data_IF_299882109201
#
_entry.id   IF_299882109201
#
_cell.length_a   1.000
_cell.length_b   1.000
_cell.length_c   1.000
_cell.angle_alpha   90.00
_cell.angle_beta   90.00
_cell.angle_gamma   90.00
#
_symmetry.space_group_name_H-M   'P 1'
#
loop_
_entity.id
_entity.type
_entity.pdbx_description
1 polymer ?
#
# COMPACT_ATOMS: atom_id res chain seq x y z
N UNK A 1 -49.05 5.90 -5.40
CA UNK A 1 -49.04 5.06 -4.08
C UNK A 1 -47.76 5.49 -3.36
N UNK A 2 -47.80 6.21 -2.51
CA UNK A 2 -46.29 5.72 -1.81
C UNK A 2 -46.16 4.36 -1.45
N UNK A 3 -44.65 4.20 -1.29
CA UNK A 3 -44.37 2.87 -0.53
C UNK A 3 -43.97 2.96 0.61
N UNK A 4 -44.42 2.30 1.73
CA UNK A 4 -43.86 2.66 3.32
C UNK A 4 -42.98 1.14 3.19
N UNK A 5 -41.76 1.08 2.87
CA UNK A 5 -40.89 0.40 3.30
C UNK A 5 -40.33 0.13 5.44
N UNK A 6 -40.80 -1.18 5.52
CA UNK A 6 -40.49 -1.39 7.16
C UNK A 6 -39.31 -0.25 7.78
N UNK A 7 -39.55 -0.12 9.09
CA UNK A 7 -38.54 0.54 9.49
C UNK A 7 -37.10 -0.09 9.30
N UNK A 8 -35.98 0.81 9.63
CA UNK A 8 -34.65 0.55 9.31
C UNK A 8 -34.19 -0.79 10.35
N UNK A 9 -33.34 -1.60 10.39
CA UNK A 9 -32.95 -2.39 11.06
C UNK A 9 -31.06 -1.88 11.39
N UNK A 10 -30.63 -2.09 12.51
CA UNK A 10 -29.59 -1.26 12.79
C UNK A 10 -27.87 -1.81 11.57
N UNK A 11 -27.67 -0.60 11.32
CA UNK A 11 -26.43 -1.17 10.06
C UNK A 11 -27.46 -2.01 8.92
N UNK A 12 -28.77 -1.80 8.52
CA UNK A 12 -29.01 -2.65 7.26
C UNK A 12 -28.79 -1.41 5.93
N UNK A 13 -28.24 -1.75 5.09
CA UNK A 13 -28.67 -1.16 3.66
C UNK A 13 -29.60 -1.15 3.05
N UNK A 14 -30.03 -0.32 2.41
CA UNK A 14 -30.89 0.21 1.34
C UNK A 14 -31.70 -1.37 0.92
N UNK A 15 -30.68 -1.75 0.14
CA UNK A 15 -30.86 -3.22 -0.67
C UNK A 15 -31.49 -4.05 0.17
N UNK A 16 -31.33 -4.21 1.31
CA UNK A 16 -31.51 -5.51 2.16
C UNK A 16 -32.73 -5.04 2.68
N UNK A 17 -33.02 -3.81 2.85
CA UNK A 17 -34.65 -3.50 3.68
C UNK A 17 -35.65 -3.67 2.43
N UNK A 18 -35.30 -3.21 1.49
CA UNK A 18 -36.11 -3.47 -0.19
C UNK A 18 -36.67 -4.41 -0.18
N UNK A 19 -35.04 -5.76 -0.59
CA UNK A 19 -35.42 -7.52 -0.26
C UNK A 19 -36.49 -7.78 0.71
N UNK A 20 -35.75 -7.68 2.06
CA UNK A 20 -36.66 -8.01 3.12
C UNK A 20 -38.42 -7.35 2.86
N UNK A 21 -38.38 -6.31 2.67
CA UNK A 21 -39.96 -5.84 2.53
C UNK A 21 -40.31 -6.63 1.15
N UNK A 22 -39.87 -6.49 0.60
CA UNK A 22 -40.27 -7.33 -1.07
C UNK A 22 -40.73 -8.77 -1.00
N UNK A 23 -39.89 -9.50 -0.26
CA UNK A 23 -40.32 -10.99 0.42
C UNK A 23 -41.47 -11.30 1.58
N UNK A 24 -41.12 -10.43 2.12
CA UNK A 24 -42.26 -10.50 3.67
C UNK A 24 -43.72 -10.02 2.85
N UNK A 25 -43.48 -9.18 2.28
CA UNK A 25 -44.79 -8.39 1.38
C UNK A 25 -45.35 -9.39 0.24
N UNK A 26 -44.54 -10.58 -0.69
CA UNK A 26 -45.18 -11.32 -1.38
C UNK A 26 -45.10 -10.70 -2.58
N UNK A 27 -44.31 -9.00 -3.09
CA UNK A 27 -44.15 -8.33 -3.89
C UNK A 27 -43.61 -9.35 -5.40
N UNK A 28 -45.02 -9.89 -6.00
CA UNK A 28 -45.00 -10.39 -7.24
C UNK A 28 -44.40 -9.36 -8.65
N UNK A 29 -44.53 -8.26 -8.63
CA UNK A 29 -44.10 -7.28 -9.89
C UNK A 29 -42.79 -6.63 -9.19
N UNK A 30 -41.63 -6.60 -9.19
CA UNK A 30 -40.53 -6.45 -8.57
C UNK A 30 -40.09 -5.71 -9.57
N UNK A 31 -40.20 -5.38 -10.91
CA UNK A 31 -39.31 -4.15 -11.94
C UNK A 31 -40.47 -3.29 -11.29
N UNK A 32 -42.14 -3.19 -11.23
CA UNK A 32 -43.17 -2.25 -11.38
C UNK A 32 -42.88 -1.41 -9.79
N UNK A 33 -42.52 -2.17 -8.80
CA UNK A 33 -42.16 -1.93 -7.39
C UNK A 33 -40.75 -1.73 -7.02
N UNK A 34 -39.72 -1.77 -8.07
CA UNK A 34 -38.70 -0.60 -8.05
C UNK A 34 -38.48 0.59 -8.78
N UNK A 35 -39.31 0.81 -9.83
CA UNK A 35 -39.73 1.57 -10.70
C UNK A 35 -40.65 3.07 -10.05
N UNK A 36 -41.61 2.11 -9.27
CA UNK A 36 -42.27 2.77 -8.40
C UNK A 36 -41.35 3.77 -7.14
N UNK A 37 -40.59 2.80 -6.68
CA UNK A 37 -40.01 3.19 -5.24
C UNK A 37 -38.54 4.47 -5.96
N UNK A 38 -38.14 4.20 -6.90
CA UNK A 38 -37.03 4.81 -7.50
C UNK A 38 -36.91 6.09 -8.77
N UNK A 39 -38.25 5.57 -9.17
CA UNK A 39 -38.72 6.46 -10.53
C UNK A 39 -37.60 6.36 -11.89
N UNK A 40 -37.00 4.92 -11.43
CA UNK A 40 -36.37 4.28 -12.41
C UNK A 40 -36.44 2.96 -12.37
N UNK A 41 -35.61 2.08 -13.67
CA UNK A 41 -35.71 0.21 -13.33
C UNK A 41 -34.51 0.51 -13.04
N UNK A 42 -34.66 0.21 -11.32
CA UNK A 42 -32.95 -0.48 -10.47
C UNK A 42 -32.36 -0.79 -10.70
N UNK A 43 -30.94 -1.57 -11.04
CA UNK A 43 -29.92 -2.72 -11.30
C UNK A 43 -29.64 -2.65 -9.78
N UNK A 44 -29.52 -4.03 -9.56
CA UNK A 44 -28.88 -4.29 -8.34
C UNK A 44 -27.51 -3.83 -7.78
N UNK A 45 -27.47 -2.92 -6.39
CA UNK A 45 -26.23 -2.94 -6.40
C UNK A 45 -25.79 -2.59 -4.76
N UNK A 46 -25.28 -3.49 -4.25
CA UNK A 46 -24.91 -3.67 -2.44
C UNK A 46 -24.41 -2.49 -1.82
N UNK A 47 -23.67 -1.58 -2.95
CA UNK A 47 -22.79 -0.58 -2.11
C UNK A 47 -23.42 0.46 -2.57
N UNK A 48 -24.38 1.47 -3.55
CA UNK A 48 -24.87 2.47 -3.70
C UNK A 48 -26.52 2.73 -4.42
N UNK A 49 -27.09 3.79 -4.40
CA UNK A 49 -28.41 3.61 -4.86
C UNK A 49 -28.59 5.04 -5.56
N UNK A 50 -29.72 5.26 -6.39
CA UNK A 50 -29.39 6.69 -7.05
C UNK A 50 -31.03 6.89 -7.19
N UNK A 51 -31.04 8.23 -7.75
CA UNK A 51 -32.47 9.04 -6.99
C UNK A 51 -33.09 8.95 -5.42
N UNK A 52 -32.24 9.47 -4.57
CA UNK A 52 -32.78 9.28 -3.27
C UNK A 52 -33.37 9.85 -2.98
N UNK A 53 -33.75 11.10 -4.04
CA UNK A 53 -34.87 12.19 -3.61
C UNK A 53 -36.04 11.35 -3.92
N UNK A 54 -36.04 10.33 -4.90
CA UNK A 54 -37.47 9.99 -4.69
C UNK A 54 -37.80 8.57 -3.73
N UNK A 55 -36.42 7.89 -3.06
CA UNK A 55 -36.59 7.16 -2.24
C UNK A 55 -37.10 7.90 -0.68
N UNK A 56 -36.53 8.76 -0.70
CA UNK A 56 -36.78 9.93 0.46
C UNK A 56 -38.46 10.61 0.66
N UNK A 57 -38.88 10.77 -0.49
CA UNK A 57 -40.32 11.17 -0.89
C UNK A 57 -41.25 9.86 -0.75
N UNK A 58 -41.01 8.68 -1.01
CA UNK A 58 -41.97 7.44 -1.27
C UNK A 58 -41.95 6.67 0.44
N UNK A 59 -40.88 6.62 1.31
CA UNK A 59 -40.44 6.49 2.57
C UNK A 59 -40.93 7.55 3.42
N UNK A 60 -40.99 9.21 3.23
CA UNK A 60 -41.04 9.84 4.04
C UNK A 60 -42.01 9.74 5.71
N UNK A 61 -43.26 8.71 5.24
CA UNK A 61 -43.86 8.91 6.47
C UNK A 61 -43.56 7.78 7.60
N UNK A 62 -42.62 6.59 7.10
CA UNK A 62 -41.83 6.02 7.96
C UNK A 62 -40.65 6.22 8.65
N UNK A 63 -39.87 6.87 7.26
CA UNK A 63 -38.34 7.10 7.76
C UNK A 63 -38.52 8.57 8.21
N UNK A 64 -39.07 9.42 7.79
CA UNK A 64 -38.80 11.13 7.90
C UNK A 64 -37.64 11.12 7.83
N UNK A 65 -36.57 10.56 6.62
CA UNK A 65 -35.37 11.10 6.07
C UNK A 65 -34.81 11.76 4.83
N UNK A 66 -34.17 12.55 5.07
CA UNK A 66 -33.70 13.38 3.96
C UNK A 66 -32.82 12.72 2.75
N UNK A 67 -32.64 12.69 1.54
CA UNK A 67 -31.90 12.10 0.54
C UNK A 67 -30.49 11.92 0.88
N UNK A 68 -29.57 12.76 1.99
CA UNK A 68 -28.10 12.23 2.25
C UNK A 68 -28.10 12.39 3.02
N UNK A 69 -29.32 11.87 4.50
CA UNK A 69 -29.52 10.67 5.46
C UNK A 69 -29.71 9.35 4.50
N UNK A 70 -30.30 9.26 3.65
CA UNK A 70 -30.11 7.88 3.14
C UNK A 70 -29.24 7.40 2.68
N UNK A 71 -27.97 8.20 2.25
CA UNK A 71 -26.94 8.14 1.65
C UNK A 71 -25.59 7.56 2.43
N UNK A 72 -25.96 8.47 3.23
CA UNK A 72 -24.65 8.34 4.92
C UNK A 72 -25.06 6.85 5.41
N UNK A 73 -26.59 7.13 5.43
CA UNK A 73 -26.98 6.29 6.91
C UNK A 73 -27.60 4.57 5.87
N UNK A 74 -27.74 4.62 5.30
CA UNK A 74 -28.09 3.02 4.13
C UNK A 74 -27.46 2.65 2.98
N UNK A 75 -26.16 3.48 2.63
CA UNK A 75 -25.49 2.99 1.19
C UNK A 75 -24.31 3.38 1.99
N UNK A 76 -23.10 2.55 0.93
CA UNK A 76 -21.42 2.74 1.62
C UNK A 76 -21.15 4.17 1.51
N UNK A 77 -21.68 5.13 0.88
CA UNK A 77 -21.31 6.53 0.35
C UNK A 77 -20.06 7.25 1.24
N UNK A 78 -20.18 7.19 2.31
CA UNK A 78 -19.50 7.08 3.43
C UNK A 78 -18.08 7.11 3.53
N UNK A 79 -17.92 5.60 3.12
CA UNK A 79 -16.72 4.46 2.95
C UNK A 79 -15.82 4.78 1.47
N UNK A 80 -17.13 4.76 0.36
CA UNK A 80 -16.58 5.89 -0.61
C UNK A 80 -16.03 7.54 -0.59
N UNK A 81 -16.62 8.39 0.15
CA UNK A 81 -15.99 9.73 0.09
C UNK A 81 -15.30 10.09 1.54
N UNK A 82 -14.89 8.99 1.92
CA UNK A 82 -13.80 9.04 3.12
C UNK A 82 -12.06 9.65 2.28
N UNK A 83 -11.56 9.03 1.13
CA UNK A 83 -11.16 9.01 0.66
C UNK A 83 -10.87 10.13 -0.78
N UNK A 84 -12.03 11.33 -1.01
CA UNK A 84 -11.96 12.09 -1.80
C UNK A 84 -12.18 13.21 -1.35
N UNK A 85 -11.75 14.65 -2.44
CA UNK A 85 -11.48 15.89 -1.61
C UNK A 85 -13.00 16.40 -1.10
N UNK A 86 -13.23 17.58 -0.47
CA UNK A 86 -14.77 17.65 0.10
C UNK A 86 -15.52 17.64 -1.39
N UNK A 87 -14.82 18.47 -2.24
CA UNK A 87 -16.05 19.10 -3.68
C UNK A 87 -16.05 17.62 -4.03
N UNK A 88 -14.99 16.48 -4.28
CA UNK A 88 -15.93 15.63 -4.68
C UNK A 88 -16.47 14.25 -4.45
N UNK A 89 -16.33 14.43 -3.12
CA UNK A 89 -17.29 13.67 -2.14
C UNK A 89 -18.88 14.74 -1.81
N UNK A 90 -18.98 15.76 -2.36
CA UNK A 90 -20.29 16.82 -2.84
C UNK A 90 -20.86 16.52 -3.73
N UNK A 91 -19.75 16.36 -4.95
CA UNK A 91 -20.43 15.98 -6.12
C UNK A 91 -20.91 14.22 -6.26
N UNK A 92 -20.41 13.15 -5.83
CA UNK A 92 -20.51 11.92 -5.14
C UNK A 92 -22.18 11.98 -4.91
N UNK A 93 -22.25 12.93 -3.98
CA UNK A 93 -23.50 12.83 -2.87
C UNK A 93 -24.81 13.49 -3.89
N UNK A 94 -24.57 14.94 -4.49
CA UNK A 94 -25.44 15.27 -5.23
C UNK A 94 -26.00 14.33 -6.34
N UNK A 95 -25.14 13.25 -6.84
CA UNK A 95 -25.18 12.63 -8.05
C UNK A 95 -26.26 11.16 -7.54
N UNK A 96 -25.55 10.81 -6.44
CA UNK A 96 -26.97 9.81 -5.45
C UNK A 96 -28.25 10.26 -5.27
N UNK A 97 -28.08 11.59 -4.92
CA UNK A 97 -29.75 12.23 -4.85
C UNK A 97 -30.34 12.33 -5.62
N UNK A 98 -29.82 12.55 -7.08
CA UNK A 98 -30.70 13.19 -8.28
C UNK A 98 -30.76 11.70 -9.50
N UNK A 99 -31.82 12.25 -9.73
CA UNK A 99 -32.09 10.93 -10.97
C UNK A 99 -30.84 10.59 -11.93
N UNK A 100 -30.61 9.51 -12.55
CA UNK A 100 -28.91 9.11 -12.96
C UNK A 100 -28.82 10.34 -14.10
N UNK A 101 -27.62 10.74 -13.96
CA UNK A 101 -26.92 11.62 -15.01
C UNK A 101 -25.71 11.03 -16.08
N UNK A 102 -25.36 11.18 -17.05
CA UNK A 102 -24.31 10.62 -17.51
C UNK A 102 -23.12 10.73 -16.86
N UNK A 103 -23.11 11.84 -15.92
CA UNK A 103 -21.53 11.84 -15.41
C UNK A 103 -21.51 10.88 -14.34
N UNK A 104 -22.47 10.24 -13.78
CA UNK A 104 -22.70 8.64 -13.23
C UNK A 104 -21.95 8.03 -13.94
N UNK A 105 -21.80 7.17 -14.71
CA UNK A 105 -20.85 6.33 -15.77
C UNK A 105 -19.42 6.71 -15.83
N UNK A 106 -19.28 7.53 -15.12
CA UNK A 106 -17.75 8.41 -16.14
C UNK A 106 -16.85 8.27 -14.63
N UNK A 107 -18.00 8.88 -13.63
CA UNK A 107 -17.00 9.41 -12.04
C UNK A 107 -16.76 7.96 -11.12
N UNK A 108 -18.36 7.15 -10.97
CA UNK A 108 -18.32 6.84 -10.15
C UNK A 108 -17.32 5.06 -9.99
N UNK A 109 -17.36 4.56 -11.39
CA UNK A 109 -16.36 3.21 -11.68
C UNK A 109 -15.22 3.64 -11.22
N UNK A 110 -14.16 4.79 -11.53
CA UNK A 110 -13.07 4.84 -11.40
C UNK A 110 -12.71 4.90 -9.43
N UNK A 111 -14.16 5.22 -8.31
CA UNK A 111 -13.79 5.06 -6.97
C UNK A 111 -14.13 4.11 -6.08
N UNK A 112 -15.12 3.33 -7.04
CA UNK A 112 -16.24 2.00 -6.49
C UNK A 112 -15.50 0.71 -6.80
N UNK A 113 -14.76 -0.07 -6.18
CA UNK A 113 -14.55 -1.55 -6.27
C UNK A 113 -15.60 -2.16 -6.34
N UNK A 114 -16.05 -2.44 -7.28
CA UNK A 114 -17.73 -3.42 -7.45
C UNK A 114 -17.16 -5.33 -6.98
N UNK A 115 -17.74 -5.48 -6.13
CA UNK A 115 -17.79 -6.82 -5.78
C UNK A 115 -19.73 -7.45 -6.24
N UNK A 116 -19.10 -8.76 -7.07
CA UNK A 116 -20.44 -9.35 -7.38
C UNK A 116 -20.97 -10.59 -6.61
N UNK A 117 -20.67 -10.09 -5.25
CA UNK A 117 -20.94 -10.90 -4.12
C UNK A 117 -21.92 -9.80 -2.59
N UNK A 118 -22.84 -10.36 -2.30
CA UNK A 118 -23.43 -9.94 -1.24
C UNK A 118 -22.96 -10.84 0.33
N UNK A 119 -22.93 -10.11 1.12
CA UNK A 119 -22.38 -10.65 2.52
C UNK A 119 -22.72 -10.66 3.83
N UNK A 120 -23.01 -12.13 4.57
CA UNK A 120 -23.51 -12.12 5.66
C UNK A 120 -22.58 -12.83 6.93
N UNK A 121 -23.08 -12.34 8.08
CA UNK A 121 -22.31 -13.65 9.07
C UNK A 121 -22.89 -13.75 10.17
N UNK A 122 -22.93 -15.42 10.11
CA UNK A 122 -23.70 -16.40 10.84
C UNK A 122 -23.93 -16.09 12.01
N UNK A 123 -22.90 -15.88 12.30
CA UNK A 123 -23.12 -15.73 14.10
C UNK A 123 -24.36 -14.08 14.53
N UNK A 124 -24.00 -13.27 13.46
CA UNK A 124 -24.29 -11.98 13.20
C UNK A 124 -26.00 -12.55 13.37
N UNK A 125 -26.46 -13.55 12.14
CA UNK A 125 -28.47 -13.94 12.38
C UNK A 125 -28.49 -14.78 13.07
N UNK A 126 -27.69 -15.69 13.63
CA UNK A 126 -27.97 -15.93 14.89
C UNK A 126 -28.38 -15.35 16.06
N UNK A 127 -27.49 -14.11 16.01
CA UNK A 127 -28.17 -12.88 17.58
C UNK A 127 -29.32 -11.93 17.04
N UNK A 128 -29.66 -12.01 15.69
CA UNK A 128 -30.79 -11.63 15.39
C UNK A 128 -32.28 -12.38 15.76
N UNK A 129 -31.96 -13.65 15.39
CA UNK A 129 -32.93 -14.84 15.32
C UNK A 129 -33.11 -14.96 16.87
N UNK A 130 -32.12 -14.86 17.94
CA UNK A 130 -32.16 -15.30 19.51
C UNK A 130 -32.65 -13.78 19.94
N UNK A 131 -32.59 -12.52 19.59
CA UNK A 131 -33.25 -11.10 19.86
C UNK A 131 -34.51 -10.90 19.46
N UNK A 132 -35.41 -12.18 18.22
CA UNK A 132 -36.56 -11.62 17.64
C UNK A 132 -36.28 -10.50 17.21
N UNK A 133 -35.36 -9.85 16.52
CA UNK A 133 -35.10 -9.08 15.53
C UNK A 133 -35.24 -9.55 14.38
N UNK A 134 -35.48 -9.09 13.41
CA UNK A 134 -35.41 -9.30 11.86
C UNK A 134 -34.17 -9.36 11.19
N UNK A 135 -33.89 -11.14 10.48
CA UNK A 135 -32.42 -10.99 10.12
C UNK A 135 -31.99 -10.11 8.83
N UNK A 136 -31.07 -9.52 8.92
CA UNK A 136 -30.54 -8.14 7.98
C UNK A 136 -29.57 -8.15 7.56
N UNK A 137 -28.84 -8.05 6.21
CA UNK A 137 -28.01 -7.58 5.81
C UNK A 137 -27.11 -6.10 6.81
N UNK A 138 -25.80 -6.14 6.60
CA UNK A 138 -25.25 -5.23 7.53
C UNK A 138 -24.26 -4.49 6.21
N UNK A 139 -24.35 -3.02 6.62
CA UNK A 139 -23.44 -2.50 5.16
C UNK A 139 -22.05 -2.76 5.35
N UNK A 140 -21.90 -3.12 6.85
CA UNK A 140 -20.45 -3.18 6.71
C UNK A 140 -19.13 -4.41 6.42
N UNK A 141 -20.18 -5.53 6.10
CA UNK A 141 -20.25 -6.75 5.58
C UNK A 141 -19.87 -6.54 4.13
N UNK A 142 -20.68 -5.55 3.58
CA UNK A 142 -20.67 -5.30 1.73
C UNK A 142 -19.17 -4.48 1.42
N UNK A 143 -18.73 -3.84 2.64
CA UNK A 143 -17.44 -3.13 2.78
C UNK A 143 -16.54 -4.18 1.70
N UNK A 144 -15.99 -2.61 0.18
CA UNK A 144 -14.55 -3.86 -0.39
C UNK A 144 -13.36 -4.47 0.31
N UNK A 145 -12.71 -5.24 0.55
CA UNK A 145 -11.92 -6.01 1.44
C UNK A 145 -12.28 -6.86 2.53
N UNK A 146 -13.67 -6.56 3.02
CA UNK A 146 -14.25 -7.05 4.59
C UNK A 146 -14.58 -8.18 4.25
N UNK A 147 -13.85 -9.25 4.44
CA UNK A 147 -14.06 -10.54 4.17
C UNK A 147 -14.14 -11.74 5.64
N UNK A 148 -13.98 -10.64 6.97
CA UNK A 148 -14.24 -11.57 8.22
C UNK A 148 -14.68 -10.27 8.90
N UNK A 149 -15.98 -10.77 9.87
CA UNK A 149 -17.07 -9.87 10.65
C UNK A 149 -16.05 -9.07 11.56
N UNK A 150 -16.22 -7.78 11.43
CA UNK A 150 -15.52 -7.04 12.72
C UNK A 150 -15.92 -7.37 13.76
N UNK A 151 -16.96 -7.81 14.37
CA UNK A 151 -17.56 -8.33 15.34
C UNK A 151 -17.25 -9.29 15.84
N UNK A 152 -17.81 -10.10 14.75
CA UNK A 152 -16.89 -11.67 15.65
C UNK A 152 -15.85 -12.66 15.31
N UNK A 153 -15.05 -11.80 14.15
CA UNK A 153 -13.79 -12.73 13.88
C UNK A 153 -14.03 -13.66 12.57
N UNK A 154 -15.09 -14.05 12.59
CA UNK A 154 -15.44 -15.25 11.81
C UNK A 154 -15.26 -14.59 10.34
N UNK A 155 -14.82 -15.26 9.13
CA UNK A 155 -14.98 -15.60 7.86
C UNK A 155 -16.50 -15.41 7.35
N UNK A 156 -17.17 -14.01 6.38
CA UNK A 156 -18.28 -14.09 5.91
C UNK A 156 -18.47 -14.99 5.04
N UNK A 157 -20.10 -15.34 5.11
CA UNK A 157 -20.59 -15.78 4.06
C UNK A 157 -20.87 -14.78 2.68
N UNK A 158 -19.99 -15.37 1.52
CA UNK A 158 -20.60 -15.20 0.31
C UNK A 158 -21.84 -15.58 -0.59
N UNK A 159 -22.98 -15.21 -1.07
CA UNK A 159 -23.73 -14.94 -2.15
C UNK A 159 -23.30 -14.11 -3.37
N UNK A 160 -22.81 -14.91 -4.35
CA UNK A 160 -22.78 -14.16 -6.03
C UNK A 160 -24.28 -14.13 -6.31
N UNK A 161 -24.44 -13.07 -6.80
CA UNK A 161 -25.30 -12.26 -7.64
C UNK A 161 -25.58 -12.06 -8.56
N UNK A 162 -26.68 -12.84 -9.87
CA UNK A 162 -26.47 -12.18 -11.22
C UNK A 162 -26.54 -10.54 -11.55
N UNK A 163 -26.02 -10.40 -12.95
CA UNK A 163 -26.53 -9.02 -13.06
C UNK A 163 -27.98 -8.62 -13.45
N UNK A 164 -28.50 -9.80 -13.21
CA UNK A 164 -29.88 -9.28 -14.25
C UNK A 164 -30.95 -8.96 -13.45
N UNK A 165 -31.87 -7.63 -14.46
CA UNK A 165 -32.55 -7.24 -13.35
C UNK A 165 -33.84 -7.92 -13.65
N UNK A 166 -34.35 -9.27 -13.90
CA UNK A 166 -34.94 -9.71 -13.60
C UNK A 166 -35.19 -10.90 -12.62
N UNK A 167 -33.55 -11.08 -11.71
CA UNK A 167 -33.87 -11.78 -10.29
C UNK A 167 -34.68 -11.00 -9.55
N UNK A 168 -35.14 -11.21 -8.53
CA UNK A 168 -35.09 -10.48 -7.49
C UNK A 168 -33.52 -10.29 -6.31
N UNK A 169 -34.24 -9.20 -5.98
CA UNK A 169 -33.18 -9.06 -4.83
C UNK A 169 -32.26 -10.25 -3.94
N UNK A 170 -31.22 -9.92 -3.71
CA UNK A 170 -30.61 -11.42 -2.56
C UNK A 170 -31.08 -10.98 -1.56
N UNK A 171 -31.80 -12.12 -0.47
CA UNK A 171 -32.32 -12.16 0.74
C UNK A 171 -30.82 -13.04 1.81
N UNK A 172 -31.57 -12.57 2.92
CA UNK A 172 -30.59 -12.98 3.75
C UNK A 172 -30.68 -14.72 4.28
N UNK A 173 -32.30 -15.42 3.77
CA UNK A 173 -32.25 -16.32 4.23
C UNK A 173 -31.72 -17.31 2.52
N UNK A 174 -31.70 -16.88 1.35
CA UNK A 174 -31.03 -17.08 0.24
C UNK A 174 -29.23 -17.00 0.53
N UNK A 175 -28.82 -16.23 1.19
CA UNK A 175 -27.25 -16.34 1.43
C UNK A 175 -27.27 -17.47 2.50
N UNK A 176 -27.99 -17.29 3.20
CA UNK A 176 -27.86 -18.80 4.37
C UNK A 176 -27.79 -20.13 3.58
N UNK A 177 -28.72 -20.10 3.02
CA UNK A 177 -29.00 -21.25 2.18
C UNK A 177 -28.02 -21.54 0.86
N UNK A 178 -27.52 -20.77 0.67
CA UNK A 178 -26.60 -21.14 -0.92
C UNK A 178 -25.10 -20.35 -1.01
N UNK A 179 -25.22 -19.49 -0.21
CA UNK A 179 -24.15 -19.01 0.60
C UNK A 179 -22.29 -19.67 1.03
N UNK A 180 -21.60 -19.43 0.10
CA UNK A 180 -20.51 -20.04 0.43
C UNK A 180 -19.59 -19.36 1.66
N UNK A 181 -18.90 -19.94 2.62
CA UNK A 181 -18.15 -19.06 3.33
C UNK A 181 -16.45 -19.52 2.45
N UNK A 182 -16.06 -17.98 2.58
CA UNK A 182 -14.88 -17.73 1.96
C UNK A 182 -13.68 -18.03 2.71
N UNK A 183 -13.38 -19.61 3.00
CA UNK A 183 -12.00 -19.98 3.35
C UNK A 183 -10.82 -19.73 2.78
N UNK A 184 -10.58 -18.83 2.72
CA UNK A 184 -9.45 -18.63 2.01
C UNK A 184 -8.48 -19.37 3.19
N UNK A 185 -7.30 -19.69 2.69
CA UNK A 185 -5.96 -20.50 3.29
C UNK A 185 -5.60 -19.16 3.90
N UNK A 186 -5.75 -18.84 5.01
CA UNK A 186 -4.88 -17.87 5.97
C UNK A 186 -4.40 -18.46 6.98
N UNK A 187 -3.68 -17.85 7.83
CA UNK A 187 -3.03 -17.97 9.36
C UNK A 187 -4.05 -17.21 10.08
N UNK A 188 -3.74 -18.04 11.52
CA UNK A 188 -4.75 -16.65 12.60
C UNK A 188 -4.21 -15.71 12.60
N UNK A 189 -2.98 -15.05 12.29
CA UNK A 189 -2.00 -14.28 12.27
C UNK A 189 -2.82 -12.89 10.72
N UNK A 190 -3.19 -13.58 10.21
CA UNK A 190 -3.79 -13.07 8.47
C UNK A 190 -4.98 -12.53 9.03
N UNK A 191 -5.91 -13.65 9.67
CA UNK A 191 -7.53 -13.58 9.72
C UNK A 191 -7.64 -12.38 10.70
N UNK A 192 -6.38 -11.75 12.02
CA UNK A 192 -6.47 -10.81 12.72
C UNK A 192 -6.58 -9.69 12.05
N UNK A 193 -5.41 -9.61 10.98
CA UNK A 193 -5.25 -8.62 10.04
C UNK A 193 -5.87 -8.22 9.25
N UNK A 194 -7.03 -9.24 8.95
CA UNK A 194 -8.05 -8.82 8.00
C UNK A 194 -9.21 -8.05 8.60
N UNK A 195 -9.50 -8.57 9.98
CA UNK A 195 -10.89 -8.14 10.88
C UNK A 195 -9.75 -6.62 11.47
N UNK A 196 -8.85 -6.25 11.19
CA UNK A 196 -8.41 -5.18 11.53
C UNK A 196 -8.88 -4.05 10.05
N UNK A 197 -8.57 -4.78 9.04
CA UNK A 197 -9.26 -4.04 7.65
C UNK A 197 -10.93 -3.94 7.56
N UNK A 198 -11.35 -4.83 8.72
CA UNK A 198 -12.84 -5.04 8.69
C UNK A 198 -12.82 -3.39 9.51
N UNK A 199 -12.77 -3.33 10.89
CA UNK A 199 -12.55 -2.73 11.59
C UNK A 199 -12.32 -1.08 11.38
N UNK A 200 -11.67 -0.74 10.21
CA UNK A 200 -11.04 0.46 10.04
C UNK A 200 -11.98 1.00 8.98
N UNK A 201 -12.53 -0.48 7.96
CA UNK A 201 -13.83 0.25 7.04
C UNK A 201 -15.22 0.61 7.61
N UNK A 202 -14.84 -0.34 8.85
CA UNK A 202 -16.03 0.15 9.66
C UNK A 202 -15.95 1.84 10.16
N UNK A 203 -15.11 1.58 11.03
CA UNK A 203 -14.72 3.01 11.21
C UNK A 203 -15.23 4.54 10.23
N UNK A 204 -14.70 4.03 9.40
CA UNK A 204 -14.93 5.02 7.88
C UNK A 204 -16.39 4.97 7.82
N UNK A 205 -17.22 3.56 7.45
CA UNK A 205 -18.36 3.92 7.31
C UNK A 205 -19.23 4.79 7.98
N UNK A 206 -18.99 4.59 9.46
CA UNK A 206 -19.69 5.20 10.79
C UNK A 206 -19.37 6.75 11.19
N UNK A 207 -18.22 7.19 10.83
CA UNK A 207 -17.79 7.94 11.46
C UNK A 207 -17.76 9.21 10.27
N UNK A 208 -17.89 9.08 8.88
CA UNK A 208 -18.07 9.61 8.44
C UNK A 208 -17.20 10.97 7.88
N UNK A 209 -15.55 10.30 8.21
CA UNK A 209 -14.55 11.45 8.41
C UNK A 209 -13.87 11.52 6.73
N UNK A 210 -13.72 12.62 6.61
CA UNK A 210 -12.63 12.73 5.41
C UNK A 210 -10.78 12.56 5.96
N UNK A 211 -10.61 11.68 5.11
CA UNK A 211 -9.20 11.06 5.14
C UNK A 211 -8.26 11.73 4.12
N UNK A 212 -7.20 12.66 4.75
CA UNK A 212 -6.10 13.68 4.12
C UNK A 212 -4.78 12.21 3.81
N UNK A 213 -5.27 11.84 2.69
CA UNK A 213 -4.38 11.10 2.03
C UNK A 213 -2.79 11.31 1.85
N UNK A 214 -2.06 12.43 1.87
CA UNK A 214 -1.40 13.07 1.62
C UNK A 214 -1.04 12.87 2.99
N UNK A 215 -1.29 13.34 4.10
CA UNK A 215 -0.81 12.82 5.58
C UNK A 215 -1.26 11.30 6.03
N UNK A 216 -2.10 10.52 5.45
CA UNK A 216 -1.82 9.11 5.42
C UNK A 216 -0.73 8.10 4.97
N UNK A 217 -0.58 9.16 3.39
CA UNK A 217 0.74 8.71 2.62
C UNK A 217 2.07 8.79 3.50
N UNK A 218 2.14 10.14 4.29
CA UNK A 218 3.86 10.43 5.16
C UNK A 218 3.83 9.53 6.22
N UNK A 219 2.65 9.34 6.88
CA UNK A 219 2.68 8.51 8.16
C UNK A 219 2.64 7.07 7.94
N UNK A 220 2.62 6.79 6.62
CA UNK A 220 2.72 5.28 6.84
C UNK A 220 4.56 4.92 5.83
N UNK A 221 4.42 6.04 5.06
CA UNK A 221 6.15 6.30 4.76
C UNK A 221 7.04 6.05 5.84
N UNK A 222 6.52 7.21 6.89
CA UNK A 222 7.36 7.01 7.91
C UNK A 222 7.21 5.60 8.95
N UNK A 223 6.47 5.13 9.00
CA UNK A 223 6.32 4.20 9.60
C UNK A 223 7.37 2.91 9.60
N UNK A 224 6.91 3.17 7.78
CA UNK A 224 7.87 1.89 6.98
C UNK A 224 9.40 2.03 7.09
N UNK A 225 9.57 3.22 6.90
CA UNK A 225 11.36 3.46 7.09
C UNK A 225 11.46 3.77 8.42
N UNK A 226 10.61 3.81 9.68
CA UNK A 226 11.36 3.39 11.06
C UNK A 226 11.13 2.01 11.38
N UNK A 227 10.48 1.18 10.73
CA UNK A 227 10.08 -0.46 11.11
C UNK A 227 11.56 -1.44 9.80
N UNK A 228 12.23 -1.16 9.42
CA UNK A 228 13.60 -1.02 8.52
C UNK A 228 13.30 -1.50 7.58
N UNK A 229 12.19 -0.92 6.42
CA UNK A 229 12.05 -1.35 5.02
C UNK A 229 12.79 0.25 4.48
N UNK A 230 13.58 1.22 5.11
CA UNK A 230 14.41 1.46 4.23
C UNK A 230 15.56 1.11 3.38
N UNK A 231 15.39 1.96 1.90
CA UNK A 231 16.27 1.53 0.84
C UNK A 231 17.78 2.87 0.34
N UNK A 232 18.09 3.49 1.16
CA UNK A 232 18.83 4.80 1.23
C UNK A 232 17.72 5.38 2.32
N UNK A 233 18.50 7.21 2.45
CA UNK A 233 17.65 8.13 3.29
C UNK A 233 15.94 8.47 3.06
N UNK A 234 15.76 7.90 1.50
CA UNK A 234 14.46 8.64 1.09
C UNK A 234 14.09 7.52 0.39
N UNK A 235 13.99 6.40 0.14
CA UNK A 235 13.48 5.36 -0.32
C UNK A 235 13.36 4.49 0.28
N UNK A 236 12.21 3.66 0.07
CA UNK A 236 12.04 2.20 0.52
C UNK A 236 12.22 1.11 -0.25
N UNK A 237 12.55 -0.01 0.66
CA UNK A 237 13.01 -1.22 -0.38
C UNK A 237 11.77 -1.90 -0.89
N UNK A 238 11.52 -1.93 -2.26
CA UNK A 238 10.43 -2.15 -2.84
C UNK A 238 10.07 -3.53 -2.56
N UNK A 239 11.05 -4.36 -2.92
CA UNK A 239 10.70 -6.07 -3.07
C UNK A 239 10.49 -6.27 -1.59
N UNK A 240 10.89 -5.53 -0.21
CA UNK A 240 11.13 -5.79 1.15
C UNK A 240 9.03 -5.63 1.32
N UNK A 241 9.34 -4.58 1.32
CA UNK A 241 7.61 -4.07 1.56
C UNK A 241 6.61 -4.86 0.71
N UNK A 242 6.77 -5.61 -0.19
CA UNK A 242 5.60 -6.22 -1.05
C UNK A 242 5.38 -7.47 -0.39
N UNK A 243 7.23 -7.76 -0.55
CA UNK A 243 7.05 -9.18 0.83
C UNK A 243 6.16 -9.09 1.94
N UNK A 244 6.29 -8.26 2.73
CA UNK A 244 6.37 -8.23 4.20
C UNK A 244 4.50 -7.83 3.70
N UNK A 245 4.04 -7.14 3.29
CA UNK A 245 2.86 -6.85 2.70
C UNK A 245 1.84 -8.36 1.95
N UNK A 246 2.46 -8.72 0.93
CA UNK A 246 1.66 -9.98 0.81
C UNK A 246 1.65 -10.92 2.10
N UNK A 247 2.69 -11.03 2.29
CA UNK A 247 2.96 -12.19 3.96
C UNK A 247 1.85 -11.35 4.80
N UNK A 248 1.74 -10.22 5.01
CA UNK A 248 0.77 -9.94 5.80
C UNK A 248 -0.52 -10.06 5.75
N UNK A 249 -1.03 -9.97 4.67
CA UNK A 249 -2.87 -9.93 3.97
C UNK A 249 -2.64 -11.63 3.59
N UNK A 250 -1.73 -12.01 2.75
CA UNK A 250 -2.21 -13.30 2.23
C UNK A 250 -2.34 -13.29 0.55
N UNK A 251 -1.50 -13.81 -0.07
CA UNK A 251 -1.41 -13.84 -1.41
C UNK A 251 -2.99 -13.83 -2.37
N UNK A 252 -3.60 -15.50 -1.50
CA UNK A 252 -5.28 -15.61 -2.23
C UNK A 252 -6.14 -14.16 -1.41
N UNK A 253 -5.73 -13.59 -0.60
CA UNK A 253 -7.09 -12.47 -0.46
C UNK A 253 -6.87 -11.31 -0.84
N UNK A 254 -5.05 -10.73 -1.27
CA UNK A 254 -4.86 -9.74 -2.15
C UNK A 254 -5.08 -10.30 -3.81
N UNK A 255 -5.37 -11.38 -4.23
CA UNK A 255 -5.91 -11.64 -5.27
C UNK A 255 -7.14 -11.66 -5.51
N UNK A 256 -8.06 -11.78 -4.52
CA UNK A 256 -9.61 -11.91 -4.52
C UNK A 256 -10.01 -10.53 -4.40
N UNK A 257 -9.21 -9.64 -4.03
CA UNK A 257 -9.47 -8.07 -4.06
C UNK A 257 -8.94 -7.52 -5.20
N UNK A 258 -8.33 -8.13 -6.32
CA UNK A 258 -7.45 -7.36 -7.46
C UNK A 258 -6.62 -6.30 -7.11
N UNK A 259 -6.24 -6.66 -5.75
CA UNK A 259 -4.86 -5.61 -5.31
C UNK A 259 -3.22 -6.44 -4.92
N UNK A 260 -2.89 -7.60 -5.06
CA UNK A 260 -2.01 -8.37 -5.34
C UNK A 260 -0.89 -7.38 -6.08
N UNK A 261 -0.07 -6.95 -5.38
CA UNK A 261 1.58 -6.31 -6.08
C UNK A 261 2.31 -6.69 -6.80
N UNK A 262 2.10 -6.69 -8.08
CA UNK A 262 3.11 -7.08 -9.13
C UNK A 262 4.74 -6.72 -9.37
N UNK A 263 5.54 -7.28 -9.14
CA UNK A 263 6.90 -6.16 -9.49
C UNK A 263 7.41 -4.90 -10.40
N UNK A 264 6.19 -5.27 -11.62
CA UNK A 264 6.25 -4.27 -12.51
C UNK A 264 5.05 -3.26 -12.50
N UNK A 265 3.93 -3.71 -11.68
CA UNK A 265 3.01 -2.41 -11.29
C UNK A 265 2.78 -2.35 -9.62
N UNK A 266 3.95 -2.02 -8.80
CA UNK A 266 4.15 -2.34 -7.66
C UNK A 266 3.02 -0.84 -7.26
N UNK A 267 1.47 -1.05 -7.03
CA UNK A 267 1.23 0.29 -6.44
C UNK A 267 1.28 1.08 -5.01
N UNK A 268 1.68 -0.15 -4.17
CA UNK A 268 2.27 0.09 -2.41
C UNK A 268 2.87 1.30 -2.90
N UNK A 269 4.33 0.92 -2.95
CA UNK A 269 5.55 1.46 -2.87
C UNK A 269 5.56 3.25 -3.90
N UNK A 270 4.69 2.85 -5.60
CA UNK A 270 4.47 4.07 -5.66
C UNK A 270 3.52 5.05 -5.57
N UNK A 271 2.65 4.92 -4.76
CA UNK A 271 1.89 5.21 -3.52
C UNK A 271 2.48 5.89 -2.34
N UNK A 272 3.16 5.15 -1.62
CA UNK A 272 3.84 5.92 -0.53
C UNK A 272 4.92 6.95 -1.11
N UNK A 273 5.58 5.96 -2.45
CA UNK A 273 6.32 7.60 -3.00
C UNK A 273 6.01 8.72 -3.75
N UNK A 274 4.38 9.09 -3.62
CA UNK A 274 3.79 9.97 -4.15
C UNK A 274 3.62 9.82 -5.51
N UNK A 275 4.28 9.01 -6.59
CA UNK A 275 3.87 8.56 -8.09
C UNK A 275 2.70 7.91 -8.49
N UNK A 276 2.00 7.29 -7.42
CA UNK A 276 0.11 7.10 -7.97
C UNK A 276 -0.45 7.69 -7.07
N UNK A 277 -1.62 7.83 -7.32
CA UNK A 277 -2.92 8.70 -6.15
C UNK A 277 -3.91 7.59 -6.95
N UNK A 278 -4.74 7.57 -5.55
CA UNK A 278 -5.59 6.45 -5.45
C UNK A 278 -6.66 7.36 -5.20
N UNK A 279 -7.89 7.24 -5.67
CA UNK A 279 -8.83 7.70 -5.11
C UNK A 279 -9.78 6.40 -4.96
N UNK A 280 -9.37 5.25 -4.71
CA UNK A 280 -10.37 4.27 -4.24
C UNK A 280 -10.14 3.74 -2.67
N UNK A 281 -11.07 3.69 -2.25
CA UNK A 281 -10.78 3.59 -0.22
C UNK A 281 -9.96 2.63 0.02
N UNK A 282 -10.21 1.17 -0.31
CA UNK A 282 -10.18 0.03 -0.19
C UNK A 282 -8.44 -0.14 0.30
N UNK A 283 -7.96 -0.16 -1.44
CA UNK A 283 -6.33 0.44 -1.25
C UNK A 283 -5.71 1.09 -0.10
N UNK A 284 -6.12 2.59 -0.06
CA UNK A 284 -5.56 3.07 1.02
C UNK A 284 -6.17 2.31 2.72
N UNK A 285 -7.38 1.96 2.70
CA UNK A 285 -7.05 1.11 3.69
C UNK A 285 -6.40 0.07 4.18
N UNK A 286 -5.89 -0.67 3.54
CA UNK A 286 -4.67 -1.61 3.26
C UNK A 286 -3.42 -1.28 3.54
N UNK A 287 -3.06 -0.07 3.43
CA UNK A 287 -1.84 0.41 3.46
C UNK A 287 -2.01 1.31 5.24
N UNK A 288 -3.02 1.82 5.06
CA UNK A 288 -3.65 2.42 6.88
C UNK A 288 -3.33 0.88 7.74
N UNK A 289 -3.93 0.16 7.61
CA UNK A 289 -3.90 -0.99 8.56
C UNK A 289 -2.35 -1.96 8.42
N UNK A 290 -1.75 -1.73 8.17
CA UNK A 290 -0.56 -2.49 7.36
C UNK A 290 0.68 -1.46 8.13
N UNK A 291 0.45 -0.19 7.53
CA UNK A 291 2.01 1.05 7.94
C UNK A 291 1.14 0.78 9.72
N UNK A 292 0.30 1.20 10.34
CA UNK A 292 -0.14 1.29 11.47
C UNK A 292 0.31 -0.30 12.77
N UNK A 293 0.16 -1.48 11.56
CA UNK A 293 1.18 -1.98 12.52
C UNK A 293 2.36 -2.30 12.77
N UNK A 294 3.14 -1.11 11.43
CA UNK A 294 4.78 -1.32 11.98
C UNK A 294 4.90 0.45 12.82
N UNK A 295 4.03 1.19 12.79
CA UNK A 295 4.06 1.86 13.73
C UNK A 295 4.38 2.01 15.10
N UNK A 296 3.45 0.90 15.52
CA UNK A 296 3.44 0.21 17.25
C UNK A 296 4.65 -0.37 17.48
N UNK A 297 5.59 -0.28 16.51
CA UNK A 297 7.53 -0.98 16.82
C UNK A 297 7.63 0.38 16.53
N UNK A 298 7.48 2.07 17.20
CA UNK A 298 8.13 2.92 17.07
C UNK A 298 8.27 2.62 18.65
N UNK A 299 9.19 2.17 18.84
CA UNK A 299 9.89 2.66 20.51
C UNK A 299 11.56 2.98 20.39
N UNK A 300 11.66 4.16 20.11
CA UNK A 300 13.09 4.70 20.89
C UNK A 300 14.01 5.09 20.21
N UNK A 301 14.08 4.42 18.58
CA UNK A 301 15.22 4.59 17.58
C UNK A 301 15.41 6.05 16.47
N UNK A 302 15.88 6.97 16.84
CA UNK A 302 16.23 7.93 15.73
C UNK A 302 16.80 7.18 14.57
N UNK A 303 17.41 8.09 13.13
CA UNK A 303 18.40 7.28 12.30
C UNK A 303 19.47 7.60 12.73
N UNK A 304 20.54 6.26 13.01
CA UNK A 304 21.83 6.71 13.15
C UNK A 304 22.98 7.33 12.37
N UNK A 305 23.15 7.86 13.49
CA UNK A 305 25.16 8.32 12.92
C UNK A 305 26.05 7.57 12.37
N UNK A 306 27.18 7.71 11.42
CA UNK A 306 27.88 6.66 11.32
C UNK A 306 29.08 7.19 12.55
N UNK A 307 29.59 6.31 13.18
CA UNK A 307 30.60 6.15 13.70
C UNK A 307 32.02 6.25 13.27
N UNK A 308 31.91 6.17 12.07
CA UNK A 308 33.40 6.86 11.32
C UNK A 308 33.70 7.75 11.33
N UNK A 309 34.84 8.11 12.61
CA UNK A 309 35.26 9.46 12.97
C UNK A 309 36.24 10.06 11.72
N UNK A 310 37.25 8.54 11.28
CA UNK A 310 38.23 9.35 10.65
C UNK A 310 37.44 9.35 8.94
N UNK A 311 36.52 9.53 8.49
CA UNK A 311 35.47 9.46 7.48
C UNK A 311 35.60 11.01 7.31
N UNK A 312 35.62 11.22 5.55
CA UNK A 312 35.52 13.25 5.38
C UNK A 312 34.07 13.23 5.46
N UNK A 313 32.91 12.79 6.02
CA UNK A 313 31.83 13.35 5.91
C UNK A 313 32.06 14.24 7.86
N UNK A 314 32.44 13.75 8.31
CA UNK A 314 32.91 14.08 9.82
C UNK A 314 31.59 13.79 10.24
N UNK A 315 31.88 14.30 11.69
CA UNK A 315 30.71 13.38 13.16
C UNK A 315 29.40 13.74 12.41
N UNK A 316 28.27 12.89 13.26
CA UNK A 316 26.99 13.49 12.94
C UNK A 316 26.41 13.10 11.71
N UNK A 317 26.93 12.59 10.86
CA UNK A 317 26.59 12.39 9.21
C UNK A 317 25.68 10.73 9.72
N UNK A 318 24.71 11.13 9.00
CA UNK A 318 23.40 10.44 8.98
C UNK A 318 23.70 9.40 8.01
N UNK A 319 23.67 8.20 8.27
CA UNK A 319 23.58 6.62 7.29
C UNK A 319 23.01 6.79 6.45
N UNK A 320 23.72 5.87 5.30
CA UNK A 320 22.55 5.90 3.97
C UNK A 320 21.25 5.30 4.35
N UNK A 321 21.88 3.75 4.82
CA UNK A 321 20.79 3.01 4.86
C UNK A 321 20.71 2.21 5.81
N UNK A 322 19.39 1.77 6.11
CA UNK A 322 19.54 0.68 7.91
C UNK A 322 18.72 -0.01 7.09
N UNK A 323 18.84 -1.30 7.43
CA UNK A 323 18.40 -2.74 7.86
C UNK A 323 17.45 -3.44 9.09
N UNK A 324 16.81 -4.43 8.78
CA UNK A 324 16.50 -5.22 10.85
C UNK A 324 16.55 -6.13 9.83
N UNK A 325 16.84 -6.58 11.17
CA UNK A 325 17.16 -8.79 10.98
C UNK A 325 17.17 -8.97 12.49
N UNK A 326 15.97 -9.83 12.86
CA UNK A 326 16.21 -10.90 13.94
C UNK A 326 16.25 -10.02 15.39
N UNK A 327 15.26 -8.73 15.19
CA UNK A 327 15.24 -7.70 16.26
C UNK A 327 16.23 -6.65 16.13
N UNK A 328 17.68 -6.84 15.18
CA UNK A 328 18.91 -6.44 15.10
C UNK A 328 18.84 -5.16 14.12
N UNK A 329 19.43 -3.77 14.29
CA UNK A 329 20.04 -2.85 12.94
C UNK A 329 21.15 -2.91 12.98
N UNK A 330 21.47 -2.91 11.24
CA UNK A 330 22.37 -3.07 10.75
C UNK A 330 22.31 -1.56 9.36
N UNK A 331 23.67 -1.18 9.37
CA UNK A 331 23.69 0.06 9.16
C UNK A 331 24.81 0.19 7.99
N UNK A 332 24.62 1.07 7.11
CA UNK A 332 25.44 1.16 6.15
C UNK A 332 25.51 2.68 5.41
N UNK A 333 26.99 3.24 5.45
CA UNK A 333 27.03 4.34 5.38
C UNK A 333 28.00 4.74 3.77
N UNK A 334 27.68 5.70 3.48
CA UNK A 334 28.52 5.84 2.05
C UNK A 334 29.83 6.17 2.19
N UNK A 335 30.46 6.00 3.26
CA UNK A 335 32.52 6.25 3.42
C UNK A 335 32.58 4.55 3.65
N UNK A 336 31.58 3.44 3.34
CA UNK A 336 31.50 2.29 3.50
C UNK A 336 31.76 1.58 4.75
N UNK A 337 31.49 2.07 5.65
CA UNK A 337 31.45 1.86 6.95
C UNK A 337 30.03 0.99 6.99
N UNK A 338 30.04 0.01 7.88
CA UNK A 338 28.78 -0.88 8.25
C UNK A 338 29.09 -1.00 9.66
N UNK A 339 27.72 -1.55 10.38
CA UNK A 339 28.14 -1.49 11.58
C UNK A 339 26.54 -2.24 12.10
N UNK A 340 26.44 -3.38 13.04
CA UNK A 340 24.99 -3.05 13.83
C UNK A 340 25.33 -2.32 15.14
N UNK A 341 23.77 -2.38 15.23
CA UNK A 341 23.37 -1.68 16.52
C UNK A 341 22.34 -1.78 17.61
N UNK A 342 22.23 -1.65 18.90
CA UNK A 342 20.81 -2.12 19.37
C UNK A 342 19.96 -0.88 19.48
N UNK A 343 20.57 0.33 19.30
CA UNK A 343 19.35 1.56 19.68
C UNK A 343 19.95 2.86 19.11
N UNK A 344 19.36 3.83 19.27
CA UNK A 344 19.57 5.22 18.94
C UNK A 344 19.20 6.40 19.49
N UNK A 345 20.02 7.11 20.50
CA UNK A 345 19.89 7.81 21.62
C UNK A 345 20.61 9.22 20.48
N UNK A 346 19.55 10.45 20.41
CA UNK A 346 19.93 11.55 19.68
C UNK A 346 20.78 11.74 18.79
N UNK A 347 20.69 10.41 17.76
CA UNK A 347 21.13 10.34 16.29
C UNK A 347 22.78 9.67 16.52
N UNK A 348 22.71 9.52 18.11
CA UNK A 348 23.48 8.24 17.98
C UNK A 348 23.59 6.85 18.37
N UNK A 349 24.50 5.83 17.59
CA UNK A 349 23.74 4.41 17.55
C UNK A 349 24.50 4.01 18.98
N UNK A 350 23.84 3.39 19.97
CA UNK A 350 24.09 2.60 20.85
C UNK A 350 24.45 1.27 20.72
N UNK A 351 25.32 0.21 21.65
CA UNK A 351 26.20 -0.69 21.87
C UNK A 351 26.37 -1.33 19.81
N UNK A 352 27.25 -0.04 19.71
CA UNK A 352 27.71 -0.50 18.21
C UNK A 352 28.64 -1.95 17.96
N UNK A 353 28.59 -2.50 16.69
CA UNK A 353 29.36 -3.18 16.56
C UNK A 353 29.33 -3.53 15.08
N UNK A 354 31.13 -3.17 14.63
CA UNK A 354 31.35 -2.49 13.37
C UNK A 354 31.74 -4.20 12.60
N UNK A 355 30.62 -4.25 11.75
CA UNK A 355 30.78 -5.51 11.01
C UNK A 355 31.91 -5.17 9.35
N UNK A 356 31.81 -3.48 9.09
CA UNK A 356 33.05 -3.49 7.89
C UNK A 356 33.24 -1.81 8.41
N UNK A 357 34.81 -1.93 8.56
CA UNK A 357 35.68 -0.66 8.85
C UNK A 357 35.56 0.00 7.12
N UNK A 358 35.13 1.33 7.22
CA UNK A 358 35.60 2.27 6.11
C UNK A 358 36.36 2.00 5.27
N UNK A 359 36.95 2.95 4.60
CA UNK A 359 38.16 2.94 3.37
C UNK A 359 39.35 3.99 4.43
N UNK A 360 38.94 4.88 5.18
CA UNK A 360 39.52 5.58 5.59
C UNK A 360 40.16 5.03 7.00
N UNK A 361 39.59 3.88 7.57
CA UNK A 361 40.35 3.14 8.33
C UNK A 361 41.91 2.25 7.82
N UNK A 362 41.12 2.10 6.97
CA UNK A 362 42.66 1.19 5.99
C UNK A 362 44.19 2.19 5.65
N UNK A 363 43.27 3.09 4.78
CA UNK A 363 44.60 3.96 4.67
C UNK A 363 45.24 4.38 5.96
N UNK A 364 45.16 4.98 7.13
CA UNK A 364 45.21 5.26 8.40
C UNK A 364 45.97 4.53 8.77
N UNK A 365 45.54 2.84 8.79
CA UNK A 365 46.71 1.92 9.12
C UNK A 365 47.98 1.67 8.12
N UNK A 366 47.05 2.03 7.02
CA UNK A 366 48.42 1.48 6.05
C UNK A 366 49.64 2.91 6.40
N UNK A 367 49.42 3.79 6.10
CA UNK A 367 49.93 5.06 6.50
C UNK A 367 50.74 4.79 7.64
N UNK A 368 50.27 4.39 9.00
CA UNK A 368 50.90 4.13 10.65
C UNK A 368 52.35 3.07 10.15
N UNK A 369 51.77 2.05 9.79
CA UNK A 369 52.61 1.23 9.25
C UNK A 369 53.54 1.48 8.53
N UNK A 370 53.76 2.18 7.72
CA UNK A 370 54.20 3.05 6.91
C UNK A 370 55.44 3.60 7.31
N UNK A 371 54.97 4.85 8.34
CA UNK A 371 55.63 5.20 9.02
C UNK A 371 56.46 4.53 10.37
N UNK A 372 56.31 3.13 10.52
CA UNK A 372 57.45 2.73 11.11
C UNK A 372 56.42 2.00 12.75
N UNK A 373 55.39 1.84 12.63
CA UNK A 373 54.44 2.06 13.94
C UNK A 373 54.09 0.38 13.98
N UNK A 374 53.97 -0.12 15.16
CA UNK A 374 54.13 -1.69 14.89
C UNK A 374 52.37 -1.77 15.21
N UNK A 375 51.65 -2.92 14.52
CA UNK A 375 50.23 -3.32 14.53
C UNK A 375 49.62 -3.61 15.86
N UNK A 376 50.51 -3.57 16.87
CA UNK A 376 50.00 -2.94 18.17
C UNK A 376 49.50 -1.89 18.70
N UNK A 377 50.32 -0.79 18.29
CA UNK A 377 50.16 0.67 17.89
C UNK A 377 49.13 1.19 17.57
N UNK A 378 49.20 0.82 16.56
CA UNK A 378 48.23 1.09 14.97
C UNK A 378 46.57 0.87 15.73
N UNK A 379 46.59 -0.69 16.73
CA UNK A 379 45.04 -0.96 16.86
C UNK A 379 44.86 -0.37 18.22
N UNK A 380 45.90 0.24 18.84
CA UNK A 380 45.50 1.26 19.95
C UNK A 380 44.95 2.29 19.37
N UNK A 381 46.01 3.29 18.52
CA UNK A 381 45.76 4.29 17.61
C UNK A 381 44.17 4.40 17.33
N UNK A 382 44.17 3.17 16.81
CA UNK A 382 42.60 3.24 15.81
C UNK A 382 41.36 2.62 16.58
N UNK A 383 41.87 1.48 17.69
CA UNK A 383 40.93 1.55 18.47
C UNK A 383 40.15 0.38 17.98
N UNK A 384 40.79 -0.31 17.33
CA UNK A 384 40.24 -1.50 16.80
C UNK A 384 41.22 -2.67 17.11
N UNK A 385 40.64 -4.42 17.08
CA UNK A 385 41.03 -5.47 17.35
C UNK A 385 42.93 -5.51 16.26
N UNK A 386 43.78 -6.07 16.99
CA UNK A 386 44.99 -6.15 16.62
C UNK A 386 44.93 -7.16 15.20
N UNK A 387 43.90 -7.67 15.37
CA UNK A 387 43.35 -8.95 13.66
C UNK A 387 42.98 -8.09 12.63
N UNK A 388 41.90 -7.08 12.85
CA UNK A 388 41.61 -6.08 12.07
C UNK A 388 42.90 -5.35 11.41
N UNK A 389 43.54 -4.86 12.43
CA UNK A 389 44.87 -4.14 12.03
C UNK A 389 45.49 -4.58 10.91
N UNK A 390 45.87 -6.27 11.00
CA UNK A 390 47.04 -6.71 10.56
C UNK A 390 46.46 -6.97 9.50
N UNK A 391 45.11 -7.15 9.17
CA UNK A 391 44.53 -7.29 8.26
C UNK A 391 43.99 -5.98 7.15
N UNK A 392 44.21 -5.06 7.60
CA UNK A 392 44.07 -3.79 6.87
C UNK A 392 45.53 -3.61 6.45
N UNK A 393 46.38 -3.21 6.87
CA UNK A 393 47.79 -3.07 7.10
C UNK A 393 48.79 -4.42 5.63
N UNK A 394 48.21 -5.68 6.15
CA UNK A 394 49.16 -6.50 4.86
C UNK A 394 47.83 -6.80 3.47
N UNK A 395 47.38 -6.42 3.93
CA UNK A 395 46.98 -6.02 1.93
C UNK A 395 46.97 -4.52 1.66
N UNK A 396 47.65 -4.51 0.20
CA UNK A 396 47.60 -3.25 -0.40
C UNK A 396 46.57 -2.45 -0.09
N UNK A 397 46.31 -1.25 0.10
CA UNK A 397 45.00 -0.47 -0.07
C UNK A 397 44.43 -0.41 -1.16
N UNK A 398 44.85 -1.12 -2.21
CA UNK A 398 44.27 -2.05 -3.78
C UNK A 398 43.37 -2.93 -3.50
N UNK A 399 44.02 -3.76 -2.64
CA UNK A 399 43.43 -5.23 -2.43
C UNK A 399 42.99 -5.46 -1.03
N UNK A 400 42.57 -4.38 -0.46
CA UNK A 400 41.28 -4.00 0.73
C UNK A 400 40.45 -4.80 -0.36
N UNK A 401 39.89 -6.06 0.24
CA UNK A 401 38.03 -6.30 -0.18
C UNK A 401 37.38 -4.99 -0.87
N UNK A 402 37.13 -5.04 -2.14
CA UNK A 402 36.55 -3.71 -2.49
C UNK A 402 35.46 -3.43 -1.59
N UNK A 403 35.46 -2.50 -0.35
CA UNK A 403 34.15 -1.75 0.05
C UNK A 403 33.21 -1.47 -0.69
N UNK A 404 31.87 -1.41 -0.43
CA UNK A 404 30.67 -1.23 -1.27
C UNK A 404 31.22 0.23 -1.84
N UNK A 405 32.19 1.04 -1.34
CA UNK A 405 32.66 2.17 -1.61
C UNK A 405 33.49 2.18 -2.51
N UNK A 406 34.64 1.32 -2.79
CA UNK A 406 35.55 1.67 -3.98
C UNK A 406 35.07 0.89 -5.15
N UNK A 407 33.97 0.14 -4.93
CA UNK A 407 32.76 -0.56 -5.89
C UNK A 407 31.99 0.66 -6.45
N UNK A 408 31.57 1.23 -5.69
CA UNK A 408 31.03 2.73 -6.18
C UNK A 408 31.25 3.43 -6.47
N UNK A 409 32.71 3.68 -6.34
CA UNK A 409 33.57 4.82 -7.27
C UNK A 409 33.95 4.12 -8.59
N UNK A 410 34.27 2.62 -8.60
CA UNK A 410 34.64 2.27 -9.96
C UNK A 410 33.32 2.28 -10.52
N UNK A 411 32.14 2.04 -10.02
CA UNK A 411 30.57 1.54 -11.13
C UNK A 411 30.05 3.46 -11.18
N UNK A 412 30.27 4.27 -10.60
CA UNK A 412 30.40 5.92 -10.82
C UNK A 412 31.14 6.10 -12.55
N UNK A 413 32.31 5.49 -12.30
CA UNK A 413 33.76 6.01 -13.23
C UNK A 413 33.08 4.77 -14.27
N UNK A 414 32.50 3.53 -14.42
CA UNK A 414 32.04 2.80 -15.23
C UNK A 414 30.68 3.40 -15.78
N UNK A 415 29.68 3.75 -14.81
CA UNK A 415 28.43 4.33 -15.18
C UNK A 415 28.97 5.98 -16.09
N UNK A 416 29.98 6.93 -15.98
CA UNK A 416 29.93 7.58 -16.73
C UNK A 416 30.62 7.19 -18.04
N UNK A 417 31.23 6.52 -18.04
CA UNK A 417 31.86 5.47 -19.71
C UNK A 417 30.68 5.28 -20.29
N UNK A 418 29.74 4.65 -19.84
CA UNK A 418 28.78 4.12 -20.35
C UNK A 418 27.56 4.96 -21.26
N UNK A 419 27.63 6.45 -20.25
CA UNK A 419 26.66 7.36 -20.71
C UNK A 419 27.29 8.17 -21.90
N UNK A 420 28.71 7.82 -21.68
CA UNK A 420 29.49 8.78 -23.05
C UNK A 420 29.36 7.54 -24.29
N UNK A 421 29.52 6.48 -24.29
CA UNK A 421 29.35 5.77 -25.03
C UNK A 421 27.99 5.42 -25.78
N UNK A 422 27.25 5.22 -24.92
CA UNK A 422 25.64 5.58 -24.95
C UNK A 422 24.91 6.79 -25.56
N UNK A 423 25.56 7.65 -25.33
CA UNK A 423 25.09 9.13 -25.72
C UNK A 423 23.96 10.03 -24.69
N UNK A 424 23.34 8.93 -24.24
CA UNK A 424 22.26 8.99 -23.06
C UNK A 424 22.24 8.48 -21.90
N UNK A 425 21.49 8.91 -20.81
CA UNK A 425 21.24 8.08 -19.55
C UNK A 425 20.07 7.09 -20.13
N UNK A 426 19.05 7.35 -20.95
CA UNK A 426 18.51 6.59 -21.82
C UNK A 426 18.67 5.09 -22.02
N UNK A 427 19.68 5.31 -22.98
CA UNK A 427 20.12 4.51 -23.82
C UNK A 427 20.98 3.27 -23.12
N UNK A 428 21.91 4.02 -22.37
CA UNK A 428 23.18 3.83 -21.07
C UNK A 428 22.00 2.85 -20.37
N UNK A 429 20.51 3.15 -19.65
CA UNK A 429 20.25 2.30 -18.71
C UNK A 429 19.45 0.99 -19.35
N UNK A 430 19.42 1.33 -20.81
CA UNK A 430 19.06 -0.13 -20.63
C UNK A 430 19.88 -0.78 -21.50
N UNK A 431 20.87 -0.61 -22.39
CA UNK A 431 22.33 -1.26 -22.27
C UNK A 431 22.87 -1.86 -21.50
N UNK A 432 22.93 -1.63 -20.31
CA UNK A 432 23.98 -1.66 -18.86
C UNK A 432 22.82 -1.96 -17.49
N UNK A 433 21.38 -2.76 -17.47
CA UNK A 433 20.71 -2.36 -16.72
C UNK A 433 21.23 -3.12 -15.27
N UNK A 434 22.05 -3.79 -14.89
CA UNK A 434 22.38 -4.11 -13.86
C UNK A 434 23.66 -2.78 -13.22
N UNK A 435 24.05 -2.45 -14.11
CA UNK A 435 25.03 -0.92 -13.97
C UNK A 435 24.22 0.12 -13.40
N UNK A 436 23.10 0.62 -14.01
CA UNK A 436 21.86 1.80 -13.70
C UNK A 436 21.14 0.71 -12.55
N UNK A 437 20.99 -0.16 -12.00
CA UNK A 437 20.82 -0.16 -10.97
C UNK A 437 21.29 -0.23 -9.78
N UNK A 438 22.95 -0.43 -9.99
CA UNK A 438 23.39 -0.38 -9.02
C UNK A 438 23.88 1.23 -8.51
N UNK A 439 24.11 2.33 -9.65
CA UNK A 439 24.34 3.64 -10.05
C UNK A 439 22.90 4.01 -8.93
N UNK A 440 22.09 3.67 -9.42
CA UNK A 440 20.70 4.43 -8.71
C UNK A 440 20.86 4.59 -6.84
N UNK A 441 21.05 2.73 -7.13
CA UNK A 441 21.45 2.54 -5.38
C UNK A 441 22.24 2.85 -4.34
N UNK A 442 23.49 3.12 -5.46
CA UNK A 442 24.43 3.28 -4.53
C UNK A 442 25.56 4.97 -4.47
N UNK A 443 24.87 5.61 -5.70
CA UNK A 443 25.02 6.69 -6.11
C UNK A 443 24.08 7.64 -6.83
N UNK A 444 22.93 7.79 -6.73
CA UNK A 444 22.26 8.85 -7.30
C UNK A 444 22.69 10.27 -7.62
N UNK A 445 23.51 10.60 -6.81
CA UNK A 445 24.24 12.32 -7.70
C UNK A 445 24.65 12.26 -9.09
N UNK A 446 25.11 11.22 -8.93
CA UNK A 446 26.03 10.85 -11.01
C UNK A 446 24.79 11.20 -11.79
N UNK A 447 23.31 10.88 -11.52
CA UNK A 447 22.48 11.13 -12.08
C UNK A 447 21.96 12.24 -12.25
N UNK A 448 22.37 13.20 -11.63
CA UNK A 448 21.56 14.45 -11.38
C UNK A 448 23.03 15.42 -12.58
N UNK A 449 24.01 14.79 -11.99
CA UNK A 449 25.44 15.14 -13.32
C UNK A 449 24.92 15.11 -15.01
N UNK A 450 24.08 14.36 -15.08
CA UNK A 450 23.71 13.90 -16.48
C UNK A 450 21.96 14.53 -17.27
N UNK A 451 21.46 15.17 -15.72
CA UNK A 451 20.10 15.83 -15.97
C UNK A 451 20.40 17.11 -17.26
N UNK A 452 21.51 17.67 -16.97
CA UNK A 452 22.14 18.71 -17.61
C UNK A 452 21.99 18.88 -19.20
N UNK A 453 22.25 17.52 -19.88
CA UNK A 453 22.94 17.17 -21.13
C UNK A 453 21.92 16.83 -21.95
N UNK A 454 20.63 17.02 -21.65
CA UNK A 454 19.16 16.28 -22.27
C UNK A 454 19.06 17.18 -23.04
N UNK A 455 19.57 18.53 -22.85
CA UNK A 455 18.66 19.59 -23.73
C UNK A 455 19.89 20.36 -24.61
N UNK A 456 19.55 20.01 -25.85
CA UNK A 456 20.53 20.13 -27.48
C UNK A 456 20.56 19.20 -28.02
N UNK A 457 20.19 19.31 -29.27
CA UNK A 457 20.52 18.47 -30.84
C UNK A 457 19.63 17.32 -30.91
N UNK A 458 19.00 17.99 -31.42
CA UNK A 458 18.06 16.89 -32.76
C UNK A 458 18.78 16.73 -33.86
N UNK A 459 18.92 15.30 -33.84
CA UNK A 459 19.69 14.54 -35.28
C UNK A 459 19.37 13.70 -35.61
N UNK A 460 17.78 13.70 -37.08
CA UNK A 460 17.55 11.95 -37.26
C UNK A 460 18.78 11.58 -37.92
N UNK A 461 19.21 10.15 -37.18
CA UNK A 461 19.46 9.03 -37.96
C UNK A 461 18.67 8.00 -37.70
N UNK A 462 17.86 7.86 -39.13
CA UNK A 462 16.96 6.88 -40.24
C UNK A 462 17.57 5.57 -39.91
N UNK A 463 17.92 4.27 -39.21
CA UNK A 463 18.47 3.11 -39.07
C UNK A 463 17.76 2.31 -40.05
N UNK A 464 18.16 1.90 -41.27
CA UNK A 464 16.99 1.26 -42.39
C UNK A 464 17.68 -0.22 -41.81
N UNK A 465 16.61 -1.19 -41.50
CA UNK A 465 16.77 -2.37 -41.07
C UNK A 465 16.83 -3.59 -42.81
N UNK A 466 18.08 -3.51 -43.15
CA UNK A 466 18.42 -4.50 -43.85
C UNK A 466 18.22 -6.06 -43.47
N UNK A 467 17.29 -6.96 -43.71
CA UNK A 467 17.38 -8.58 -43.32
C UNK A 467 18.10 -8.86 -44.63
N UNK A 468 18.69 -10.04 -44.37
CA UNK A 468 19.54 -10.98 -45.18
C UNK A 468 18.60 -11.67 -45.67
N UNK A 469 18.48 -12.52 -46.65
CA UNK A 469 17.82 -13.05 -47.34
C UNK A 469 18.24 -14.91 -46.83
N UNK A 470 17.55 -16.13 -46.72
CA UNK A 470 17.81 -16.86 -47.03
C UNK A 470 17.38 -17.75 -48.41
N UNK A 471 18.27 -18.42 -49.16
CA UNK A 471 17.94 -18.66 -50.04
C UNK A 471 19.48 -19.88 -50.29
N UNK A 472 19.19 -21.13 -50.27
CA UNK A 472 20.51 -22.46 -51.06
C UNK A 472 20.86 -22.80 -49.41
N UNK A 473 21.08 -24.05 -49.12
CA UNK A 473 20.74 -25.43 -49.42
C UNK A 473 19.75 -26.29 -48.88
#
# INVERSE_FOLDING_TARGET
>A
MATDLFPPESDEPLFGMISRYAIELGVRDWKRFLVNLFGFRAHFSPALAYNLSRVAENTAQTWGVSPEQIAEQRTLFPFYAAFVTRTQSQTMLDLLVVRRSRALATFMPKLIHQQRVVRICDACVAEDRRKGDAMHFRRVHQLPGVVVCPRHGLWLRNLDYGSSARTPWPSVQEALARGQIASLTATPEQIGNLRRVALAAQYLLESRVAVDGEQLRQSCWEALHNAGFAHGREALSSNRVLQAFVTFYGERYLEMVDLRPASRQNWVVARLAGRQRACCALPNVLLAVFCGSHASQLSVDGWPSCPNHLAAHGPGHKVEAREVHNGRYYAHCRCGHSFAYRSVAGGEPLGVEVTVYGRAYAERASLLFRTGRSVAQIARDLQISETTTRRMVRRRVVDALPNRTDSVAQLRAKWRRVVKEYGTVRLAAVAEPGLWKAVRRYSPEVLQEHRWRTRGGSAKREYVWNRPSRTGQ
#
